data_IF_886162595882
#
_entry.id   IF_886162595882
#
_cell.length_a   1.000
_cell.length_b   1.000
_cell.length_c   1.000
_cell.angle_alpha   90.00
_cell.angle_beta   90.00
_cell.angle_gamma   90.00
#
_symmetry.space_group_name_H-M   'P 1'
#
loop_
_entity.id
_entity.type
_entity.pdbx_description
1 polymer ?
#
# COMPACT_ATOMS: atom_id res chain seq x y z
N UNK A 1 27.60 -6.75 10.25
CA UNK A 1 27.23 -7.35 11.27
C UNK A 1 27.44 -6.30 11.86
N UNK A 2 26.24 -6.05 13.18
CA UNK A 2 25.90 -4.90 13.55
C UNK A 2 26.47 -5.37 15.19
N UNK A 3 27.38 -4.29 15.79
CA UNK A 3 27.35 -5.36 17.50
C UNK A 3 26.74 -3.77 18.29
N UNK A 4 25.90 -4.12 18.93
CA UNK A 4 25.46 -3.73 19.98
C UNK A 4 26.14 -4.01 21.34
N UNK A 5 26.48 -3.13 22.08
CA UNK A 5 26.79 -2.74 23.41
C UNK A 5 25.88 -2.40 24.15
N UNK A 6 25.62 -3.37 25.24
CA UNK A 6 24.78 -2.58 26.46
C UNK A 6 25.90 -2.85 27.70
N UNK A 7 25.11 -2.35 28.82
CA UNK A 7 25.52 -2.75 30.25
C UNK A 7 24.71 -3.94 30.86
N UNK A 8 25.46 -4.76 31.64
CA UNK A 8 24.54 -4.97 32.48
C UNK A 8 24.50 -4.68 33.67
N UNK A 9 23.45 -5.38 34.82
CA UNK A 9 23.44 -4.79 35.78
C UNK A 9 24.27 -4.69 37.38
N UNK A 10 25.73 -5.12 36.35
CA UNK A 10 26.91 -5.21 37.26
C UNK A 10 27.88 -4.20 36.43
N UNK A 11 27.30 -3.30 35.80
CA UNK A 11 28.13 -2.33 35.03
C UNK A 11 29.35 -3.03 33.87
N UNK A 12 28.82 -3.91 33.53
CA UNK A 12 29.73 -4.48 32.21
C UNK A 12 29.73 -4.31 30.88
N UNK A 13 30.19 -4.25 30.22
CA UNK A 13 29.80 -4.19 28.31
C UNK A 13 29.46 -5.35 28.25
N UNK A 14 28.42 -5.78 27.89
CA UNK A 14 28.35 -6.99 26.94
C UNK A 14 27.83 -6.91 25.12
N UNK A 15 29.03 -7.30 24.68
CA UNK A 15 28.67 -7.39 22.94
C UNK A 15 27.87 -8.09 22.56
N UNK A 16 26.72 -7.51 21.72
CA UNK A 16 25.34 -8.75 21.34
C UNK A 16 26.37 -8.49 19.68
N UNK A 17 26.33 -9.67 19.26
CA UNK A 17 26.32 -10.18 18.05
C UNK A 17 25.46 -10.27 17.25
N UNK A 18 24.64 -9.16 16.50
CA UNK A 18 23.45 -9.45 16.09
C UNK A 18 23.96 -9.94 14.93
N UNK A 19 23.85 -11.20 14.14
CA UNK A 19 23.66 -11.81 12.93
C UNK A 19 22.43 -11.24 12.65
N UNK A 20 22.69 -10.37 11.17
CA UNK A 20 21.74 -10.59 10.78
C UNK A 20 21.44 -11.32 9.60
N UNK A 21 20.68 -11.97 10.02
CA UNK A 21 19.80 -13.25 9.48
C UNK A 21 19.31 -12.24 8.48
N UNK A 22 20.23 -12.47 7.31
CA UNK A 22 19.11 -12.02 6.15
C UNK A 22 18.08 -12.64 5.61
N UNK A 23 16.85 -12.38 5.99
CA UNK A 23 15.27 -12.67 5.98
C UNK A 23 15.67 -12.45 4.19
N UNK A 24 15.72 -13.85 3.76
CA UNK A 24 15.08 -13.66 1.91
C UNK A 24 13.74 -12.99 1.60
N UNK A 25 13.75 -11.94 1.17
CA UNK A 25 13.10 -11.30 0.91
C UNK A 25 12.90 -11.11 -0.56
N UNK A 26 13.55 -12.24 -1.36
CA UNK A 26 13.18 -12.37 -2.92
C UNK A 26 12.21 -13.54 -3.39
N UNK A 27 10.97 -13.57 -3.33
CA UNK A 27 10.16 -14.63 -4.05
C UNK A 27 10.07 -15.18 -5.46
N UNK A 28 9.79 -16.69 -5.96
CA UNK A 28 9.81 -16.47 -7.22
C UNK A 28 8.70 -15.94 -7.76
N UNK A 29 7.50 -16.37 -7.43
CA UNK A 29 6.03 -15.52 -7.99
C UNK A 29 5.35 -15.22 -6.85
N UNK A 30 4.38 -14.84 -7.49
CA UNK A 30 3.23 -13.44 -6.87
C UNK A 30 2.52 -14.81 -5.96
N UNK A 31 1.84 -15.51 -6.12
CA UNK A 31 0.99 -17.26 -5.50
C UNK A 31 1.98 -16.99 -3.87
N UNK A 32 3.40 -17.51 -4.48
CA UNK A 32 4.82 -17.49 -3.19
C UNK A 32 4.70 -16.63 -2.29
N UNK A 33 4.91 -15.07 -2.72
CA UNK A 33 4.88 -13.69 -1.83
C UNK A 33 3.86 -13.85 -0.78
N UNK A 34 2.61 -14.33 -1.72
CA UNK A 34 1.36 -13.64 -0.83
C UNK A 34 0.97 -15.15 0.43
N UNK A 35 1.69 -16.48 0.11
CA UNK A 35 1.59 -17.66 0.83
C UNK A 35 1.04 -17.33 2.11
N UNK A 36 0.46 -17.56 3.23
CA UNK A 36 0.54 -17.51 4.79
C UNK A 36 0.50 -16.09 4.92
N UNK A 37 0.55 -15.08 4.09
CA UNK A 37 0.20 -13.41 4.78
C UNK A 37 -1.27 -13.07 3.74
N UNK A 38 -1.68 -13.32 2.95
CA UNK A 38 -2.63 -12.98 2.63
C UNK A 38 -3.97 -13.81 3.11
N UNK A 39 -4.75 -13.72 3.89
CA UNK A 39 -6.24 -14.05 4.20
C UNK A 39 -7.22 -13.54 4.28
N UNK A 40 -8.04 -14.34 4.47
CA UNK A 40 -9.87 -13.89 5.15
C UNK A 40 -10.23 -12.58 5.86
N UNK A 41 -10.64 -11.74 5.53
CA UNK A 41 -11.20 -10.80 6.66
C UNK A 41 -9.78 -9.83 6.58
N UNK A 42 -8.98 -9.91 6.07
CA UNK A 42 -7.73 -8.88 6.47
C UNK A 42 -7.85 -7.69 5.54
N UNK A 43 -7.43 -6.41 5.95
CA UNK A 43 -7.27 -4.93 5.42
C UNK A 43 -5.80 -5.01 4.52
N UNK A 44 -6.00 -5.50 3.00
CA UNK A 44 -4.94 -4.74 2.02
C UNK A 44 -4.69 -3.48 2.00
N UNK A 45 -3.86 -2.57 1.75
CA UNK A 45 -3.39 -1.44 1.50
C UNK A 45 -2.62 -2.00 0.07
N UNK A 46 -3.74 -0.61 -1.60
CA UNK A 46 -3.14 -1.36 -2.40
C UNK A 46 -2.28 -0.27 -3.25
N UNK A 47 -1.31 -0.07 -3.93
CA UNK A 47 -0.80 1.03 -4.60
C UNK A 47 -1.53 1.34 -5.71
N UNK A 48 -1.18 2.09 -6.57
CA UNK A 48 -1.88 2.97 -7.91
C UNK A 48 -2.35 4.07 -7.41
N UNK A 49 -2.70 4.55 -8.84
CA UNK A 49 -3.41 5.55 -8.73
C UNK A 49 -4.12 5.45 -10.75
N UNK A 50 -5.78 4.96 -10.51
CA UNK A 50 -5.72 4.59 -11.27
C UNK A 50 -5.66 2.90 -11.84
N UNK A 51 -4.86 2.93 -13.00
CA UNK A 51 -4.38 1.94 -13.31
C UNK A 51 -2.62 1.89 -13.04
N UNK A 52 -2.12 3.16 -13.15
CA UNK A 52 -0.95 3.56 -13.09
C UNK A 52 0.14 3.05 -11.31
N UNK A 53 0.93 1.78 -12.06
CA UNK A 53 1.92 2.05 -11.04
C UNK A 53 0.99 1.07 -9.97
N UNK A 54 -0.06 0.07 -10.25
CA UNK A 54 -0.66 -0.75 -9.81
C UNK A 54 -0.08 -2.51 -10.00
N UNK A 55 0.00 -3.51 -8.32
CA UNK A 55 0.84 -4.13 -8.30
C UNK A 55 0.01 -5.38 -8.61
N UNK A 56 0.06 -5.38 -10.37
CA UNK A 56 -0.60 -6.25 -11.38
C UNK A 56 -0.52 -7.75 -11.13
N UNK A 57 0.63 -8.53 -10.93
CA UNK A 57 0.83 -9.96 -10.82
C UNK A 57 0.19 -10.25 -8.82
N UNK A 58 0.27 -9.12 -8.21
CA UNK A 58 0.10 -9.68 -7.00
C UNK A 58 -1.44 -9.37 -6.58
N UNK A 59 -2.34 -8.67 -7.00
CA UNK A 59 -3.53 -8.40 -7.44
C UNK A 59 -4.40 -9.94 -8.06
N UNK A 60 -3.45 -10.00 -8.70
CA UNK A 60 -3.97 -11.86 -9.73
C UNK A 60 -3.80 -12.69 -8.81
N UNK A 61 -2.92 -12.38 -8.07
CA UNK A 61 -2.32 -13.81 -7.16
C UNK A 61 -3.69 -13.92 -5.89
N UNK A 62 -3.72 -12.57 -5.54
CA UNK A 62 -4.77 -12.75 -4.31
C UNK A 62 -6.04 -13.02 -5.32
N UNK A 63 -6.68 -12.67 -6.27
CA UNK A 63 -8.05 -12.78 -6.77
C UNK A 63 -8.10 -14.46 -6.56
N UNK A 64 -6.91 -15.61 -7.28
CA UNK A 64 -6.81 -16.76 -7.69
C UNK A 64 -6.75 -17.67 -6.62
N UNK A 65 -5.97 -16.96 -5.55
CA UNK A 65 -5.93 -17.77 -3.53
C UNK A 65 -7.14 -17.96 -3.33
N UNK A 66 -8.57 -16.84 -3.52
CA UNK A 66 -9.44 -17.44 -3.13
C UNK A 66 -9.73 -16.59 -1.88
N UNK A 67 -8.91 -16.05 -1.15
CA UNK A 67 -9.39 -15.30 0.16
C UNK A 67 -10.97 -14.49 0.11
N UNK A 68 -10.98 -14.27 1.49
CA UNK A 68 -12.33 -13.34 0.95
C UNK A 68 -12.61 -12.46 2.08
N UNK A 69 -14.13 -11.53 1.93
CA UNK A 69 -13.95 -10.34 3.12
C UNK A 69 -12.71 -9.50 3.13
N UNK A 70 -12.20 -9.19 2.23
CA UNK A 70 -11.22 -8.10 2.34
C UNK A 70 -11.58 -6.93 2.42
N UNK A 71 -11.07 -6.08 3.14
CA UNK A 71 -11.01 -4.97 3.62
C UNK A 71 -9.97 -4.59 2.21
N UNK A 72 -10.63 -3.46 1.17
CA UNK A 72 -9.08 -2.64 0.50
C UNK A 72 -9.60 -1.25 0.48
N UNK A 73 -8.03 -0.75 1.33
CA UNK A 73 -7.50 0.76 1.21
C UNK A 73 -6.44 1.01 -0.27
N UNK A 74 -7.39 1.84 -1.55
CA UNK A 74 -6.65 2.32 -2.68
C UNK A 74 -6.94 3.77 -3.18
N UNK A 75 -6.68 4.39 -3.65
CA UNK A 75 -6.74 5.54 -4.26
C UNK A 75 -8.52 5.60 -4.95
N UNK A 76 -8.58 4.38 -5.78
CA UNK A 76 -9.83 3.69 -6.20
C UNK A 76 -10.13 2.16 -6.75
N UNK A 77 -10.93 2.15 -7.22
CA UNK A 77 -11.70 0.47 -7.20
C UNK A 77 -10.82 -0.12 -8.39
N UNK A 78 -9.95 0.58 -9.16
CA UNK A 78 -9.50 -0.52 -10.31
C UNK A 78 -10.89 -0.43 -11.97
N UNK A 79 -10.79 -0.71 -12.63
CA UNK A 79 -11.98 -0.78 -13.82
C UNK A 79 -12.56 -2.28 -14.16
N UNK A 80 -13.18 -2.02 -14.74
CA UNK A 80 -14.27 -3.59 -14.88
C UNK A 80 -13.25 -4.13 -15.33
N UNK A 81 -13.19 -5.79 -14.66
CA UNK A 81 -11.64 -6.72 -15.04
C UNK A 81 -10.57 -6.60 -15.39
N UNK A 82 -9.96 -5.49 -14.79
CA UNK A 82 -8.53 -5.19 -14.42
C UNK A 82 -8.21 -4.20 -13.63
N UNK A 83 -6.99 -4.87 -12.36
CA UNK A 83 -6.76 -3.99 -11.54
C UNK A 83 -7.69 -4.79 -9.86
N UNK A 84 -7.94 -3.64 -9.36
CA UNK A 84 -8.98 -4.55 -8.16
C UNK A 84 -10.38 -4.49 -8.76
N UNK A 85 -10.66 -4.22 -9.85
CA UNK A 85 -11.85 -4.55 -10.28
C UNK A 85 -11.99 -6.15 -10.63
N UNK A 86 -10.71 -6.74 -10.68
CA UNK A 86 -10.95 -8.33 -10.21
C UNK A 86 -10.80 -9.03 -9.25
N UNK A 87 -10.62 -8.29 -8.15
CA UNK A 87 -11.29 -8.85 -6.84
C UNK A 87 -13.00 -8.44 -6.30
N UNK A 88 -12.95 -6.84 -7.00
CA UNK A 88 -14.89 -7.10 -7.10
C UNK A 88 -15.36 -7.94 -8.00
N UNK A 89 -14.84 -8.40 -8.96
CA UNK A 89 -15.75 -9.24 -10.22
C UNK A 89 -16.08 -10.62 -9.32
N UNK A 90 -14.81 -11.08 -8.59
CA UNK A 90 -15.04 -12.36 -7.55
C UNK A 90 -15.46 -12.69 -6.67
N UNK A 91 -15.66 -11.31 -5.97
CA UNK A 91 -16.72 -10.67 -4.79
C UNK A 91 -15.99 -11.03 -3.59
N UNK A 92 -14.24 -10.76 -3.72
CA UNK A 92 -13.33 -11.07 -2.40
C UNK A 92 -13.78 -10.07 -1.59
N UNK A 93 -13.57 -8.91 -2.13
CA UNK A 93 -14.04 -7.53 -1.11
C UNK A 93 -14.75 -7.05 -0.39
N UNK A 94 -15.07 -6.87 0.38
CA UNK A 94 -16.17 -6.86 1.49
C UNK A 94 -16.51 -5.44 1.32
N UNK A 95 -15.49 -4.46 1.86
CA UNK A 95 -15.65 -3.24 1.95
C UNK A 95 -14.28 -2.33 1.21
N UNK A 96 -14.77 -1.18 0.58
CA UNK A 96 -13.91 -0.38 0.26
C UNK A 96 -13.13 0.84 1.02
N UNK A 97 -12.40 1.36 1.14
CA UNK A 97 -11.66 2.76 1.85
C UNK A 97 -11.19 3.22 0.80
N UNK A 98 -11.55 4.57 0.20
CA UNK A 98 -11.38 4.62 -1.36
C UNK A 98 -11.22 6.30 -1.91
N UNK A 99 -10.68 7.37 -2.25
CA UNK A 99 -10.79 7.86 -2.74
C UNK A 99 -11.95 8.36 -4.07
N UNK A 100 -11.90 7.75 -4.89
CA UNK A 100 -12.78 7.75 -6.20
C UNK A 100 -12.93 6.22 -6.53
N UNK A 101 -14.14 5.94 -6.85
CA UNK A 101 -14.95 4.71 -7.48
C UNK A 101 -15.80 4.52 -8.75
N UNK A 102 -15.61 5.91 -9.45
CA UNK A 102 -15.99 5.73 -11.02
C UNK A 102 -15.10 4.82 -11.77
N UNK A 103 -16.06 5.27 -12.51
CA UNK A 103 -15.16 3.85 -14.23
C UNK A 103 -15.43 1.88 -13.45
N UNK A 104 -15.98 1.60 -12.70
CA UNK A 104 -16.11 0.35 -12.15
C UNK A 104 -17.76 0.11 -12.43
N UNK A 105 -18.08 -0.49 -13.03
CA UNK A 105 -19.62 -0.81 -13.06
C UNK A 105 -20.04 -2.07 -12.37
N UNK A 106 -19.54 -2.64 -11.78
CA UNK A 106 -19.32 -3.91 -10.99
C UNK A 106 -19.48 -3.76 -9.54
N UNK A 107 -18.31 -2.47 -9.01
CA UNK A 107 -18.47 -1.69 -7.88
C UNK A 107 -19.62 -0.94 -7.55
N UNK A 108 -20.35 -0.14 -8.76
CA UNK A 108 -21.20 0.39 -8.61
C UNK A 108 -22.81 -0.33 -8.46
N UNK A 109 -22.64 -1.26 -8.92
CA UNK A 109 -23.68 -2.81 -8.90
C UNK A 109 -23.89 -3.16 -7.41
N UNK A 110 -22.20 -3.19 -7.10
CA UNK A 110 -22.65 -4.27 -5.77
C UNK A 110 -22.81 -3.12 -4.35
N UNK A 111 -22.22 -1.45 -4.73
CA UNK A 111 -22.36 -0.67 -4.02
C UNK A 111 -23.89 -0.35 -3.85
N UNK A 112 -24.42 -0.48 -4.84
CA UNK A 112 -25.92 -0.19 -5.07
C UNK A 112 -26.38 -1.02 -4.43
N UNK A 113 -26.35 -2.44 -4.25
CA UNK A 113 -27.17 -3.92 -4.21
C UNK A 113 -26.57 -4.06 -2.65
N UNK A 114 -26.22 -3.00 -2.03
CA UNK A 114 -25.50 -3.16 -0.36
C UNK A 114 -24.53 -4.46 -0.18
N UNK A 115 -24.34 -5.25 -1.17
CA UNK A 115 -23.48 -5.81 -1.30
C UNK A 115 -21.82 -5.81 -0.94
N UNK A 116 -21.47 -4.54 -1.39
CA UNK A 116 -20.27 -3.63 -0.55
C UNK A 116 -20.72 -2.28 0.19
N UNK A 117 -19.47 -2.52 0.44
CA UNK A 117 -19.33 -1.13 2.03
C UNK A 117 -18.43 -0.32 1.29
N UNK A 118 -18.46 0.48 1.66
CA UNK A 118 -18.18 1.95 1.13
C UNK A 118 -17.72 2.73 2.64
N UNK A 119 -16.34 3.16 2.36
CA UNK A 119 -15.84 4.67 3.16
C UNK A 119 -14.90 5.28 2.24
N UNK A 120 -16.23 6.51 2.03
CA UNK A 120 -15.58 7.72 0.75
C UNK A 120 -14.65 8.30 1.77
N UNK A 121 -13.06 8.60 1.37
CA UNK A 121 -12.12 9.69 1.86
C UNK A 121 -11.16 10.00 1.45
N UNK A 122 -11.47 11.81 1.70
CA UNK A 122 -10.43 12.60 0.07
C UNK A 122 -9.52 12.05 -0.30
N UNK A 123 -8.63 12.34 -1.07
CA UNK A 123 -7.97 11.71 -1.88
C UNK A 123 -6.61 12.18 -0.99
N UNK A 124 -6.07 13.57 -0.32
CA UNK A 124 -5.28 14.17 0.17
C UNK A 124 -5.26 13.54 1.64
N UNK A 125 -6.74 13.13 2.07
CA UNK A 125 -7.02 12.60 3.48
C UNK A 125 -5.97 11.06 3.49
N UNK A 126 -7.01 10.19 2.68
CA UNK A 126 -6.21 8.96 2.69
C UNK A 126 -4.61 8.82 2.22
N UNK A 127 -4.21 9.83 1.51
CA UNK A 127 -2.93 9.17 1.49
C UNK A 127 -2.14 10.19 3.00
N UNK A 128 -2.42 10.78 3.78
CA UNK A 128 -2.24 11.06 4.92
C UNK A 128 -2.21 10.54 5.73
N UNK A 129 -3.79 9.24 5.92
CA UNK A 129 -3.70 8.53 6.83
C UNK A 129 -2.82 7.13 6.93
N UNK A 130 -2.35 6.81 5.75
CA UNK A 130 -1.72 5.89 5.14
C UNK A 130 -0.08 6.44 5.44
N UNK A 131 0.11 7.33 5.17
CA UNK A 131 1.31 8.28 5.71
C UNK A 131 1.46 7.90 7.21
N UNK A 132 0.57 8.55 7.89
CA UNK A 132 0.50 8.57 9.40
C UNK A 132 0.48 7.40 10.70
N UNK A 133 -0.01 5.94 9.37
CA UNK A 133 -0.24 4.87 9.90
C UNK A 133 1.02 3.72 9.79
N UNK A 134 1.83 4.18 8.82
CA UNK A 134 2.96 4.09 8.52
C UNK A 134 4.23 4.94 9.40
N UNK A 135 3.89 5.94 10.14
CA UNK A 135 5.10 6.58 10.89
C UNK A 135 4.45 6.33 12.31
N UNK A 136 3.60 5.64 12.42
CA UNK A 136 3.32 5.35 14.10
C UNK A 136 2.38 6.71 14.81
N UNK A 137 1.76 7.63 13.79
CA UNK A 137 0.81 8.89 14.44
C UNK A 137 -0.41 8.22 14.07
N UNK A 138 -1.36 8.03 15.43
CA UNK A 138 -2.59 7.32 15.10
C UNK A 138 -3.73 8.19 14.88
N UNK A 139 -3.52 9.53 14.38
CA UNK A 139 -4.90 10.58 14.36
C UNK A 139 -3.92 11.62 13.97
N UNK A 140 -4.72 12.49 12.82
CA UNK A 140 -4.32 13.81 12.86
C UNK A 140 -5.68 14.81 12.36
N UNK A 141 -5.27 16.01 12.57
CA UNK A 141 -6.86 17.45 12.54
C UNK A 141 -6.55 17.27 10.89
N UNK A 142 -7.13 17.93 10.18
CA UNK A 142 -7.18 18.32 9.04
C UNK A 142 -8.52 19.40 8.23
N UNK A 143 -7.98 20.02 7.27
CA UNK A 143 -9.25 20.58 6.79
C UNK A 143 -10.17 20.02 6.12
N UNK A 144 -9.82 19.37 5.41
CA UNK A 144 -10.46 18.86 4.33
C UNK A 144 -11.60 17.97 5.11
N UNK A 145 -12.87 18.25 3.85
CA UNK A 145 -13.93 17.28 4.79
C UNK A 145 -14.76 18.62 5.97
N UNK A 146 -14.23 19.54 6.68
CA UNK A 146 -15.37 20.17 7.66
C UNK A 146 -16.73 20.95 6.97
N UNK A 147 -17.25 20.81 7.63
CA UNK A 147 -18.92 21.11 7.19
C UNK A 147 -19.38 20.38 6.22
N UNK A 148 -18.97 18.94 5.78
CA UNK A 148 -19.27 18.15 4.59
C UNK A 148 -19.67 16.76 5.55
N UNK A 149 -20.54 15.86 5.14
CA UNK A 149 -20.82 14.68 5.55
C UNK A 149 -19.41 13.77 6.03
N UNK A 150 -18.34 14.13 5.39
CA UNK A 150 -16.88 13.69 5.92
C UNK A 150 -16.91 13.92 7.04
N UNK A 151 -17.20 14.94 7.81
CA UNK A 151 -16.96 15.21 9.17
C UNK A 151 -17.80 14.74 10.04
N UNK A 152 -19.07 13.81 9.78
CA UNK A 152 -20.10 13.32 10.71
C UNK A 152 -19.58 12.03 11.63
N UNK A 153 -20.03 12.38 12.99
CA UNK A 153 -19.46 11.72 13.84
C UNK A 153 -17.99 11.52 14.47
N UNK A 154 -17.08 12.79 14.02
CA UNK A 154 -15.63 13.32 13.99
C UNK A 154 -15.90 13.78 15.32
N UNK A 155 -14.59 13.88 15.50
CA UNK A 155 -14.40 15.11 16.40
C UNK A 155 -13.65 16.56 15.51
N UNK A 156 -14.18 18.00 16.03
CA UNK A 156 -13.73 18.82 15.24
C UNK A 156 -13.28 19.69 16.29
N UNK A 157 -11.91 20.54 16.05
CA UNK A 157 -11.25 21.20 16.85
C UNK A 157 -10.62 22.60 15.91
N UNK A 158 -10.93 24.01 16.79
CA UNK A 158 -10.46 24.81 16.42
C UNK A 158 -9.30 25.06 16.78
N UNK A 159 -8.28 25.35 15.48
CA UNK A 159 -7.01 26.45 15.89
C UNK A 159 -6.60 27.41 15.11
N UNK A 160 -6.40 28.64 15.46
CA UNK A 160 -6.22 29.54 14.87
C UNK A 160 -7.35 30.19 14.30
N UNK A 161 -8.67 29.72 14.95
CA UNK A 161 -9.71 30.59 14.22
C UNK A 161 -10.38 29.59 13.69
N UNK A 162 -9.62 28.51 12.89
CA UNK A 162 -9.89 27.60 12.13
C UNK A 162 -10.81 26.26 11.80
N UNK A 163 -11.68 25.34 11.52
CA UNK A 163 -12.02 23.92 12.29
C UNK A 163 -11.42 23.32 11.39
N UNK A 164 -11.49 22.32 11.68
CA UNK A 164 -10.15 20.87 11.25
C UNK A 164 -11.57 19.52 12.00
N UNK A 165 -11.01 18.59 11.20
CA UNK A 165 -11.69 17.13 11.58
C UNK A 165 -10.44 16.64 11.97
N UNK A 166 -11.01 15.63 12.95
CA UNK A 166 -9.40 14.20 13.22
C UNK A 166 -10.11 13.01 12.30
N UNK A 167 -8.68 12.81 11.91
CA UNK A 167 -8.75 11.84 10.66
C UNK A 167 -7.99 10.57 11.80
N UNK A 168 -8.41 9.60 11.55
CA UNK A 168 -7.37 8.06 12.28
C UNK A 168 -7.05 7.62 11.53
N UNK A 169 -5.53 7.21 11.11
CA UNK A 169 -4.37 6.83 10.27
C UNK A 169 -5.23 5.16 9.94
N UNK A 170 -4.59 5.13 8.85
CA UNK A 170 -4.85 3.44 8.10
C UNK A 170 -2.75 2.90 8.40
N UNK A 171 -3.40 1.68 8.89
CA UNK A 171 -2.18 0.50 9.26
C UNK A 171 -3.31 -0.67 8.22
N UNK A 172 -2.84 -1.16 7.56
CA UNK A 172 -3.19 -2.49 6.97
C UNK A 172 -2.40 -3.50 7.36
N UNK A 173 -2.87 -4.96 7.44
CA UNK A 173 -2.42 -5.88 7.36
C UNK A 173 -1.22 -6.41 6.24
N UNK A 174 -1.57 -6.09 5.26
CA UNK A 174 -0.63 -6.33 4.21
C UNK A 174 -1.03 -5.01 3.28
N UNK A 175 0.52 -4.94 3.06
CA UNK A 175 0.55 -3.88 1.82
C UNK A 175 1.02 -4.50 0.39
N UNK A 176 0.10 -4.39 -0.89
CA UNK A 176 0.77 -4.56 -2.16
C UNK A 176 1.51 -3.08 -2.85
N UNK A 177 2.31 -3.25 -3.64
CA UNK A 177 2.96 -2.19 -3.81
C UNK A 177 3.63 -2.29 -5.29
N UNK A 178 3.39 -1.73 -6.55
CA UNK A 178 4.43 -1.47 -7.44
C UNK A 178 5.94 -0.55 -7.53
N UNK A 179 6.40 -1.68 -7.82
CA UNK A 179 8.03 -0.54 -8.12
C UNK A 179 8.43 -0.51 -9.49
N UNK A 180 9.22 0.83 -9.61
CA UNK A 180 10.13 -0.05 -10.60
C UNK A 180 11.37 -0.71 -10.84
N UNK A 181 12.37 -0.68 -9.38
CA UNK A 181 13.57 -1.01 -9.10
C UNK A 181 13.64 -1.26 -7.83
N UNK A 182 13.97 -2.54 -7.33
CA UNK A 182 13.92 -2.73 -5.93
C UNK A 182 16.25 -3.72 -6.07
N UNK A 183 16.26 -3.11 -4.75
CA UNK A 183 17.53 -3.82 -4.65
C UNK A 183 17.53 -5.40 -3.84
N UNK A 184 18.21 -6.36 -3.40
CA UNK A 184 17.52 -7.28 -2.84
C UNK A 184 17.23 -7.24 -1.28
N UNK A 185 18.35 -5.92 -0.45
CA UNK A 185 17.69 -5.48 0.60
C UNK A 185 15.92 -4.78 1.03
N UNK A 186 15.45 -4.65 -0.62
CA UNK A 186 14.08 -3.79 -0.26
C UNK A 186 14.31 -2.32 -0.45
N UNK A 187 15.30 -1.59 -1.06
CA UNK A 187 15.28 -0.57 -1.20
C UNK A 187 14.65 -0.13 -2.70
N UNK A 188 13.68 0.82 -2.75
CA UNK A 188 12.65 0.81 -3.98
C UNK A 188 13.04 2.19 -4.81
N UNK A 189 13.00 1.83 -5.99
CA UNK A 189 12.75 3.41 -6.75
C UNK A 189 11.36 2.99 -7.82
N UNK A 190 11.13 3.95 -7.64
CA UNK A 190 9.18 4.46 -8.54
C UNK A 190 9.39 4.68 -9.73
N UNK A 191 8.91 4.99 -11.16
CA UNK A 191 9.26 5.31 -12.11
C UNK A 191 8.31 6.49 -12.17
N UNK A 192 8.60 7.74 -12.29
CA UNK A 192 7.81 8.70 -12.46
C UNK A 192 6.19 9.09 -11.90
N UNK A 193 5.25 9.09 -12.48
CA UNK A 193 3.78 9.31 -12.12
C UNK A 193 3.79 7.46 -11.10
N UNK A 194 3.93 6.68 -11.33
CA UNK A 194 3.48 5.53 -11.37
C UNK A 194 3.93 5.61 -9.81
N UNK A 195 5.18 6.17 -9.09
CA UNK A 195 5.42 6.81 -7.46
C UNK A 195 3.90 6.65 -6.52
N UNK A 196 3.03 7.87 -7.28
CA UNK A 196 1.98 7.83 -6.31
C UNK A 196 1.72 7.31 -5.06
N UNK A 197 0.32 6.82 -4.98
CA UNK A 197 0.21 6.29 -3.71
C UNK A 197 1.58 5.19 -2.76
N UNK A 198 2.08 4.51 -3.76
CA UNK A 198 2.89 3.70 -3.48
C UNK A 198 4.12 3.77 -2.76
N UNK A 199 4.28 4.78 -2.26
CA UNK A 199 5.36 5.07 -1.01
C UNK A 199 4.45 5.05 0.39
N UNK A 200 3.46 5.55 0.34
CA UNK A 200 2.71 5.60 1.38
C UNK A 200 2.39 4.29 1.87
N UNK A 201 1.69 3.57 1.06
CA UNK A 201 1.02 2.46 1.19
C UNK A 201 2.06 1.01 1.57
N UNK A 202 3.31 1.37 0.74
CA UNK A 202 4.27 0.89 1.72
C UNK A 202 5.04 0.54 2.58
N UNK A 203 4.30 2.44 3.53
CA UNK A 203 5.37 2.55 4.82
C UNK A 203 4.02 2.03 5.70
N UNK A 204 2.87 1.84 5.27
CA UNK A 204 1.42 1.97 5.94
C UNK A 204 0.95 0.11 6.62
N UNK A 205 1.69 -1.03 5.82
CA UNK A 205 1.24 -2.24 5.87
C UNK A 205 2.02 -3.06 6.89
N UNK A 206 1.42 -3.37 7.65
CA UNK A 206 2.53 -4.85 8.73
C UNK A 206 3.59 -5.30 8.34
N UNK A 207 2.81 -6.11 6.99
CA UNK A 207 3.51 -6.72 5.66
C UNK A 207 3.58 -6.06 4.41
N UNK A 208 4.77 -5.91 4.15
CA UNK A 208 4.68 -5.20 2.76
C UNK A 208 5.43 -6.11 1.45
N UNK A 209 4.50 -6.15 0.56
CA UNK A 209 5.04 -7.42 -0.70
C UNK A 209 4.83 -6.37 -2.51
N UNK A 210 6.30 -6.21 -2.69
CA UNK A 210 6.88 -5.45 -3.79
C UNK A 210 6.58 -6.24 -4.97
N UNK A 211 6.18 -5.49 -6.02
CA UNK A 211 6.06 -5.99 -7.32
C UNK A 211 7.19 -5.28 -8.32
N UNK A 212 8.38 -5.45 -8.59
CA UNK A 212 9.20 -4.57 -9.35
C UNK A 212 9.31 -5.55 -10.76
N UNK A 213 9.42 -4.54 -11.49
CA UNK A 213 10.03 -4.59 -13.33
C UNK A 213 11.77 -5.03 -13.02
N UNK A 214 12.33 -4.78 -12.30
CA UNK A 214 13.83 -4.99 -12.24
C UNK A 214 14.51 -4.92 -10.52
N UNK A 215 15.20 -5.94 -10.69
CA UNK A 215 15.49 -6.29 -8.90
C UNK A 215 17.35 -6.38 -9.62
N UNK A 216 17.96 -5.69 -8.38
CA UNK A 216 19.40 -5.52 -8.89
C UNK A 216 20.24 -6.05 -7.30
N UNK A 217 21.76 -5.79 -7.22
CA UNK A 217 22.01 -6.48 -6.22
C UNK A 217 22.24 -5.12 -4.98
N UNK A 218 22.52 -5.53 -3.97
CA UNK A 218 22.58 -4.18 -3.19
C UNK A 218 23.40 -2.99 -3.31
N UNK A 219 23.73 -2.48 -3.26
CA UNK A 219 24.65 -1.47 -3.55
C UNK A 219 24.37 -0.90 -4.72
N UNK A 220 23.73 -1.79 -5.55
CA UNK A 220 23.63 -0.82 -7.00
C UNK A 220 22.65 0.39 -7.29
N UNK A 221 22.07 0.40 -6.74
CA UNK A 221 20.72 1.52 -5.90
C UNK A 221 21.88 2.97 -5.51
N UNK A 222 21.75 3.95 -6.01
CA UNK A 222 22.46 4.52 -5.29
C UNK A 222 21.68 5.19 -4.14
N UNK A 223 22.36 5.37 -3.10
CA UNK A 223 21.46 6.12 -2.00
C UNK A 223 20.80 7.41 -1.84
N UNK A 224 21.30 8.73 -2.58
CA UNK A 224 20.17 9.20 -2.78
C UNK A 224 19.27 9.48 -3.86
N UNK A 225 18.89 7.87 -4.41
CA UNK A 225 17.88 7.72 -5.40
C UNK A 225 16.93 6.44 -4.67
N UNK A 226 17.04 5.84 -3.47
CA UNK A 226 16.03 5.43 -3.06
C UNK A 226 14.80 6.30 -2.09
N UNK A 227 14.22 6.01 -3.07
CA UNK A 227 12.89 6.53 -3.14
C UNK A 227 12.14 6.31 -1.66
N UNK A 228 12.02 4.28 -1.59
CA UNK A 228 11.38 3.77 -0.08
C UNK A 228 12.22 3.31 0.30
N UNK A 229 12.81 3.16 1.49
CA UNK A 229 14.01 2.51 2.22
C UNK A 229 13.76 0.75 2.76
N UNK A 230 14.19 0.37 2.42
CA UNK A 230 14.09 -1.62 2.28
C UNK A 230 13.42 -1.73 3.72
N UNK A 231 13.82 -1.13 5.24
CA UNK A 231 13.32 -1.22 6.33
C UNK A 231 11.56 -1.53 6.24
N UNK A 232 10.99 -1.05 5.05
CA UNK A 232 9.58 -1.10 4.75
C UNK A 232 8.94 -2.62 4.03
N UNK A 233 10.00 -3.21 3.22
CA UNK A 233 9.72 -4.01 2.84
C UNK A 233 10.05 -5.47 3.08
N UNK A 234 9.17 -6.26 3.25
CA UNK A 234 9.43 -7.29 3.46
C UNK A 234 9.29 -8.91 2.25
N UNK A 235 9.01 -8.96 1.30
CA UNK A 235 8.69 -9.18 0.39
C UNK A 235 9.01 -8.98 -1.30
N UNK A 236 9.49 -9.39 -1.89
CA UNK A 236 9.83 -8.58 -3.53
C UNK A 236 9.45 -9.97 -4.42
N UNK A 237 8.79 -9.38 -5.46
CA UNK A 237 8.72 -10.58 -6.77
C UNK A 237 9.20 -9.36 -8.17
N UNK A 238 9.64 -10.46 -9.14
CA UNK A 238 9.69 -9.56 -10.59
C UNK A 238 8.74 -9.57 -11.30
N UNK A 239 8.20 -8.72 -11.92
CA UNK A 239 6.98 -8.94 -13.04
C UNK A 239 7.68 -8.01 -13.97
N UNK A 240 8.34 -8.86 -14.98
CA UNK A 240 9.42 -7.59 -15.88
C UNK A 240 8.63 -7.13 -16.82
N UNK A 241 7.47 -7.67 -17.32
CA UNK A 241 6.72 -7.11 -18.48
C UNK A 241 4.94 -7.07 -18.16
N UNK A 242 4.83 -5.99 -16.86
CA UNK A 242 3.58 -5.81 -16.58
C UNK A 242 2.91 -5.43 -18.07
N UNK A 243 1.45 -5.26 -18.31
CA UNK A 243 0.83 -5.04 -18.59
C UNK A 243 0.40 -3.36 -18.70
N UNK A 244 0.62 -2.52 -17.61
CA UNK A 244 0.63 -1.18 -17.63
C UNK A 244 -0.31 -0.35 -18.75
N UNK A 245 -1.70 -1.15 -18.49
CA UNK A 245 -2.88 -0.48 -18.73
C UNK A 245 -3.12 1.02 -17.96
N UNK A 246 -3.55 1.77 -18.95
CA UNK A 246 -3.97 3.39 -18.59
C UNK A 246 -5.48 3.26 -18.74
N UNK A 247 -6.22 4.22 -17.82
CA UNK A 247 -7.69 4.73 -18.72
C UNK A 247 -7.60 5.30 -19.87
N UNK A 248 -7.06 6.56 -19.71
CA UNK A 248 -6.97 6.94 -20.77
C UNK A 248 -5.52 7.39 -21.25
N UNK A 249 -5.53 7.14 -22.89
CA UNK A 249 -4.07 7.40 -23.22
C UNK A 249 -3.97 8.80 -24.02
N UNK A 250 -3.31 9.54 -22.81
CA UNK A 250 -3.24 11.39 -23.26
C UNK A 250 -2.06 11.24 -23.77
N UNK A 251 -0.77 10.82 -23.31
CA UNK A 251 0.19 11.08 -24.72
C UNK A 251 0.53 10.86 -26.30
N UNK A 252 0.57 12.03 -26.81
CA UNK A 252 1.14 11.60 -27.99
C UNK A 252 1.95 10.31 -28.40
N UNK A 253 1.14 9.74 -29.73
CA UNK A 253 1.80 8.83 -29.77
C UNK A 253 3.51 9.13 -30.76
N UNK A 254 4.76 8.47 -30.22
CA UNK A 254 6.31 8.10 -31.24
C UNK A 254 6.05 8.73 -32.79
#
# INVERSE_FOLDING_TARGET
MLRIAAVDGAGRFILYTIKRLGMKKVFPDAASAIAGVVKDGQTLAVGGFGLCGIPEALIAAVRDSGVRNLTAISNNAGVDGFGLGLLLGTRQIRKMIASYVGENKEFERQYLAGELELEFTPQGTLAEKLRAGGAGIPAFFTKTGVGTIVADGKDVREFDGEQYVLERSLVADVALVKAYMADKSGNLVYNKTSRNFNPNVAMSGKITIVEVEKLVEVGEIDPDHVHTPGIFVHRIIVNATPEKRIEQRTVRPD
#
